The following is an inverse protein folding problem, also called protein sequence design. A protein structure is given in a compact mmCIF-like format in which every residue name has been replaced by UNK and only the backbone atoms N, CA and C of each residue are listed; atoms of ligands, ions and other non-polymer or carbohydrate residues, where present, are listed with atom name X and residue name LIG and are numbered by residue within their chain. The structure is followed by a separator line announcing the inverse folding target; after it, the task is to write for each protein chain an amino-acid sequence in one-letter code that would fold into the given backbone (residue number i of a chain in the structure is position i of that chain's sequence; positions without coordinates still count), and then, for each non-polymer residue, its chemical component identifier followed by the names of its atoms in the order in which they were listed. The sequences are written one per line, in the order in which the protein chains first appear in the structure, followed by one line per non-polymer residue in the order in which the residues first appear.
data_IF_320275290679
#
_entry.id   IF_320275290679
#
_cell.length_a   1.000
_cell.length_b   1.000
_cell.length_c   1.000
_cell.angle_alpha   90.00
_cell.angle_beta   90.00
_cell.angle_gamma   90.00
#
_symmetry.space_group_name_H-M   'P 1'
#
loop_
_entity.id
_entity.type
_entity.pdbx_description
1 polymer ?
#
# COMPACT_ATOMS: atom_id res chain seq x y z
N UNK A 1 6.85 -61.47 -12.93
CA UNK A 1 7.82 -60.51 -12.11
C UNK A 1 7.58 -59.28 -11.54
N UNK A 2 7.08 -59.16 -10.02
CA UNK A 2 6.89 -57.94 -8.89
C UNK A 2 5.93 -57.51 -9.68
N UNK A 3 4.92 -57.64 -8.80
CA UNK A 3 4.13 -57.20 -7.78
C UNK A 3 3.81 -56.02 -7.33
N UNK A 4 2.89 -55.58 -6.22
CA UNK A 4 2.03 -55.44 -5.95
C UNK A 4 0.90 -54.43 -5.33
N UNK A 5 0.00 -54.50 -5.72
CA UNK A 5 -0.85 -53.61 -4.61
C UNK A 5 -1.24 -53.67 -3.17
N UNK A 6 -1.17 -52.65 -2.51
CA UNK A 6 -1.82 -52.89 -1.19
C UNK A 6 -1.84 -51.33 -0.44
N UNK A 7 -3.11 -50.85 -0.88
CA UNK A 7 -3.56 -49.67 0.34
C UNK A 7 -4.31 -50.94 1.50
N UNK A 8 -3.94 -49.59 2.72
CA UNK A 8 -4.59 -50.02 3.98
C UNK A 8 -3.75 -50.14 5.14
N UNK A 9 -4.17 -49.32 6.29
CA UNK A 9 -4.10 -49.46 7.57
C UNK A 9 -3.15 -48.23 8.43
N UNK A 10 -3.37 -47.41 9.03
CA UNK A 10 -4.25 -47.35 10.56
C UNK A 10 -3.90 -46.21 11.34
N UNK A 11 -4.21 -45.46 11.96
CA UNK A 11 -3.65 -44.60 13.12
C UNK A 11 -3.94 -45.02 14.11
N UNK A 12 -2.39 -45.16 14.87
CA UNK A 12 -1.96 -44.95 16.17
C UNK A 12 -1.40 -43.74 16.87
N UNK A 13 -1.70 -43.17 17.83
CA UNK A 13 -1.55 -42.50 18.87
C UNK A 13 -0.33 -42.62 19.72
N UNK A 14 0.57 -41.80 19.93
CA UNK A 14 1.22 -41.74 21.34
C UNK A 14 1.93 -40.44 21.78
N UNK A 15 1.44 -39.99 22.28
CA UNK A 15 2.03 -38.55 23.32
C UNK A 15 3.60 -38.95 23.85
N UNK A 16 4.51 -38.07 23.82
CA UNK A 16 5.31 -38.36 24.53
C UNK A 16 6.17 -36.82 24.78
N UNK A 17 5.75 -36.12 25.64
CA UNK A 17 6.75 -34.94 26.24
C UNK A 17 8.12 -35.10 26.85
N UNK A 18 9.10 -34.39 26.63
CA UNK A 18 9.54 -34.50 28.22
C UNK A 18 9.65 -32.97 28.31
N UNK A 19 9.68 -32.86 29.82
CA UNK A 19 9.57 -31.41 30.93
C UNK A 19 11.11 -31.11 30.89
N UNK A 20 10.95 -29.65 31.27
CA UNK A 20 12.03 -28.53 31.51
C UNK A 20 13.45 -28.89 32.04
N UNK A 21 14.71 -27.97 31.96
CA UNK A 21 15.46 -27.54 32.62
C UNK A 21 16.03 -26.36 31.66
N UNK A 22 15.36 -25.27 32.56
CA UNK A 22 16.09 -24.10 33.36
C UNK A 22 17.08 -24.11 32.38
N UNK A 23 16.77 -22.21 32.51
CA UNK A 23 17.76 -21.57 32.46
C UNK A 23 17.53 -20.19 32.58
N UNK A 24 17.93 -19.48 33.71
CA UNK A 24 18.36 -17.85 34.18
C UNK A 24 17.82 -16.37 33.43
N UNK A 25 16.82 -15.69 33.50
CA UNK A 25 16.34 -14.35 33.22
C UNK A 25 17.73 -13.70 33.81
N UNK A 26 18.73 -13.60 32.56
CA UNK A 26 19.43 -12.36 33.17
C UNK A 26 19.02 -10.84 32.42
N UNK A 27 18.72 -10.23 33.18
CA UNK A 27 17.63 -8.97 32.93
C UNK A 27 18.92 -7.88 32.36
N UNK A 28 18.81 -8.14 30.98
CA UNK A 28 19.82 -7.13 30.25
C UNK A 28 18.38 -5.98 29.49
N UNK A 29 18.23 -5.16 30.00
CA UNK A 29 17.06 -4.19 29.61
C UNK A 29 18.26 -3.15 28.42
N UNK A 30 18.55 -4.28 27.35
CA UNK A 30 18.96 -2.82 26.31
C UNK A 30 17.77 -2.87 25.81
N UNK A 31 17.25 -1.59 25.73
CA UNK A 31 16.16 -0.51 25.29
C UNK A 31 16.65 -0.38 23.61
N UNK A 32 15.63 -1.31 23.16
CA UNK A 32 15.57 -1.51 21.65
C UNK A 32 14.42 0.01 21.71
N UNK A 33 15.52 0.89 21.53
CA UNK A 33 14.90 2.36 21.10
C UNK A 33 13.94 1.73 19.49
N UNK A 34 12.82 0.96 19.52
CA UNK A 34 11.92 1.70 18.80
C UNK A 34 11.90 2.50 17.65
N UNK A 35 12.55 2.81 17.04
CA UNK A 35 12.98 3.42 15.45
C UNK A 35 11.59 3.14 14.78
N UNK A 36 10.76 4.18 15.57
CA UNK A 36 9.51 4.44 14.58
C UNK A 36 9.17 4.42 13.59
N UNK A 37 9.11 2.79 12.67
CA UNK A 37 9.35 2.30 11.27
C UNK A 37 8.53 3.67 10.30
N UNK A 38 9.92 3.99 9.91
CA UNK A 38 9.69 5.00 8.66
C UNK A 38 9.83 4.12 7.36
N UNK A 39 9.56 2.81 7.96
CA UNK A 39 9.81 1.35 6.70
C UNK A 39 9.05 1.26 6.05
N UNK A 40 8.05 2.05 5.47
CA UNK A 40 6.67 1.46 4.80
C UNK A 40 7.17 2.50 3.07
N UNK A 41 7.70 3.47 3.51
CA UNK A 41 7.94 4.27 1.66
C UNK A 41 9.15 3.63 1.30
N UNK A 42 9.98 3.83 2.46
CA UNK A 42 11.35 3.81 2.17
C UNK A 42 11.65 2.16 1.86
N UNK A 43 10.57 1.39 2.43
CA UNK A 43 10.65 -0.17 2.18
C UNK A 43 10.36 -0.83 0.94
N UNK A 44 9.64 0.02 0.17
CA UNK A 44 8.70 0.05 -1.03
C UNK A 44 10.24 0.58 -2.19
N UNK A 45 11.24 1.36 -1.65
CA UNK A 45 12.12 1.87 -2.66
C UNK A 45 13.84 0.98 -2.55
N UNK A 46 13.27 -0.06 -1.85
CA UNK A 46 14.85 -0.94 -0.98
C UNK A 46 14.88 -2.04 -2.86
N UNK A 47 14.26 -2.24 -3.24
CA UNK A 47 14.00 -2.57 -4.52
C UNK A 47 14.54 -2.30 -5.58
N UNK A 48 14.37 -0.77 -6.05
CA UNK A 48 15.20 0.20 -6.69
C UNK A 48 16.51 0.37 -6.67
N UNK A 49 16.49 0.70 -7.93
CA UNK A 49 18.17 1.23 -8.12
C UNK A 49 18.54 2.57 -7.01
N UNK A 50 19.57 2.91 -7.28
CA UNK A 50 19.64 3.88 -6.28
C UNK A 50 19.27 5.57 -7.23
N UNK A 51 19.60 5.17 -8.21
CA UNK A 51 19.08 6.48 -9.19
C UNK A 51 17.53 6.68 -8.67
N UNK A 52 17.03 5.64 -8.97
CA UNK A 52 15.10 5.93 -8.44
C UNK A 52 15.31 5.79 -7.17
N UNK A 53 15.92 5.40 -6.53
CA UNK A 53 15.42 5.65 -4.73
C UNK A 53 15.62 7.02 -4.57
N UNK A 54 17.07 7.98 -5.64
CA UNK A 54 17.07 9.35 -5.06
C UNK A 54 16.38 10.23 -5.74
N UNK A 55 15.60 9.66 -7.05
CA UNK A 55 14.40 10.55 -7.63
C UNK A 55 13.25 10.76 -6.82
N UNK A 56 13.00 9.20 -6.34
CA UNK A 56 11.97 9.58 -5.10
C UNK A 56 11.92 10.12 -4.23
N UNK A 57 13.44 10.20 -3.54
CA UNK A 57 13.54 10.91 -2.04
C UNK A 57 13.51 12.60 -2.94
N UNK A 58 13.71 12.82 -4.23
CA UNK A 58 13.91 14.21 -4.52
C UNK A 58 12.52 14.57 -4.94
N UNK A 59 11.44 13.67 -5.04
CA UNK A 59 10.09 14.46 -4.88
C UNK A 59 9.25 14.38 -4.04
N UNK A 60 9.65 14.07 -3.18
CA UNK A 60 9.52 13.80 -1.90
C UNK A 60 9.66 15.38 -1.23
N UNK A 61 10.71 15.89 -1.52
CA UNK A 61 11.15 17.20 -1.27
C UNK A 61 11.05 18.56 -2.39
N UNK A 62 10.08 18.11 -3.14
CA UNK A 62 10.24 19.24 -4.39
C UNK A 62 8.76 20.14 -4.19
N UNK A 63 8.20 20.48 -4.82
CA UNK A 63 7.21 20.92 -5.32
C UNK A 63 6.04 19.89 -5.15
N UNK A 64 6.10 19.15 -5.93
CA UNK A 64 5.39 18.00 -6.43
C UNK A 64 5.17 17.00 -5.34
N UNK A 65 6.07 17.20 -4.02
CA UNK A 65 5.85 16.56 -3.31
C UNK A 65 4.83 17.78 -1.93
N UNK A 66 4.64 18.49 -2.51
CA UNK A 66 3.67 20.08 -1.54
C UNK A 66 2.90 19.65 -2.18
N UNK A 67 2.63 19.80 -3.25
CA UNK A 67 1.17 19.82 -3.84
C UNK A 67 0.75 18.53 -4.14
N UNK A 68 1.07 17.67 -4.09
CA UNK A 68 0.29 15.82 -4.05
C UNK A 68 0.62 15.76 -2.81
N UNK A 69 0.48 16.15 -1.61
CA UNK A 69 0.83 16.03 -0.65
C UNK A 69 1.28 13.97 0.04
N UNK A 70 2.56 13.73 -0.63
CA UNK A 70 2.98 12.72 -0.38
C UNK A 70 2.98 12.36 0.99
N UNK A 71 4.08 12.85 2.06
CA UNK A 71 4.07 12.63 3.28
C UNK A 71 3.09 12.55 3.92
N UNK A 72 1.62 13.02 3.42
CA UNK A 72 0.46 12.11 3.70
C UNK A 72 0.26 10.71 3.12
N UNK A 73 0.28 10.80 2.22
CA UNK A 73 0.38 9.48 1.50
C UNK A 73 1.02 8.52 1.93
N UNK A 74 2.25 8.58 2.64
CA UNK A 74 2.93 7.62 3.22
C UNK A 74 2.29 6.91 4.61
N UNK A 75 1.67 7.48 5.18
CA UNK A 75 0.43 7.03 6.14
C UNK A 75 -0.64 6.26 5.39
N UNK A 76 -0.98 6.38 4.34
CA UNK A 76 -2.08 5.38 3.56
C UNK A 76 -1.36 4.33 3.42
N UNK A 77 -0.03 4.24 2.48
CA UNK A 77 1.11 2.90 2.40
C UNK A 77 1.05 1.65 3.29
N UNK A 78 1.46 3.00 4.52
CA UNK A 78 1.84 2.59 5.99
C UNK A 78 1.09 1.91 6.36
N UNK A 79 -0.35 1.87 5.98
CA UNK A 79 -1.47 1.21 7.53
C UNK A 79 -1.44 0.09 7.36
N UNK A 80 -1.15 -0.74 8.69
CA UNK A 80 -1.41 -1.98 8.75
C UNK A 80 -2.93 -2.65 9.06
N UNK A 81 -3.61 -1.59 8.70
CA UNK A 81 -5.05 -1.90 9.42
C UNK A 81 -5.80 -1.41 8.56
N UNK A 82 -6.92 -1.07 8.29
CA UNK A 82 -8.14 -0.23 7.43
C UNK A 82 -7.41 0.93 6.99
N UNK A 83 -7.49 1.46 5.33
CA UNK A 83 -6.42 2.88 5.12
C UNK A 83 -7.67 3.90 4.68
N UNK A 84 -8.75 3.63 5.21
CA UNK A 84 -9.85 4.38 5.67
C UNK A 84 -9.66 5.76 6.50
N UNK A 85 -9.49 5.83 7.37
CA UNK A 85 -8.86 7.01 7.86
C UNK A 85 -7.62 7.56 7.52
N UNK A 86 -6.48 7.33 7.51
CA UNK A 86 -5.50 7.77 6.60
C UNK A 86 -5.55 8.17 5.32
N UNK A 87 -6.15 7.63 4.54
CA UNK A 87 -6.69 7.75 3.14
C UNK A 87 -7.55 9.08 3.39
N UNK A 88 -8.82 9.05 3.91
CA UNK A 88 -9.68 9.96 3.71
C UNK A 88 -8.90 11.28 4.54
N UNK A 89 -7.93 11.13 5.45
CA UNK A 89 -7.05 12.18 5.84
C UNK A 89 -6.35 12.85 4.50
N UNK A 90 -5.34 12.35 3.82
CA UNK A 90 -4.41 12.31 2.81
C UNK A 90 -5.48 13.02 1.49
N UNK A 91 -6.42 12.34 1.35
CA UNK A 91 -6.96 13.19 0.08
C UNK A 91 -7.87 14.81 0.66
N UNK A 92 -8.36 14.62 1.78
CA UNK A 92 -8.21 16.06 1.79
C UNK A 92 -7.15 16.92 2.29
N UNK A 93 -5.74 16.82 2.83
CA UNK A 93 -4.80 17.17 2.44
C UNK A 93 -4.65 17.56 0.99
N UNK A 94 -4.61 16.65 -0.19
CA UNK A 94 -4.36 17.09 -1.50
C UNK A 94 -5.35 17.52 -1.98
N UNK A 95 -7.16 17.59 -1.64
CA UNK A 95 -7.42 18.60 -2.21
C UNK A 95 -7.55 19.85 -1.55
N UNK A 96 -7.47 20.21 -0.65
CA UNK A 96 -7.36 21.48 0.28
C UNK A 96 -5.84 22.72 -0.63
N UNK A 97 -5.14 21.59 -1.03
CA UNK A 97 -3.60 21.67 -1.50
C UNK A 97 -4.05 22.85 -2.75
N UNK A 98 -2.86 23.73 -2.93
CA UNK A 98 -3.09 24.13 -4.62
C UNK A 98 -2.61 22.86 -5.71
N UNK A 99 -3.14 23.10 -6.79
CA UNK A 99 -2.78 21.82 -7.63
C UNK A 99 -1.56 21.86 -7.85
N UNK A 100 -1.04 20.61 -8.33
CA UNK A 100 0.42 20.86 -9.24
C UNK A 100 0.32 21.74 -10.26
N UNK A 101 1.29 22.61 -10.70
CA UNK A 101 1.36 23.23 -11.25
C UNK A 101 1.90 22.12 -12.73
N UNK A 102 1.77 22.23 -13.98
CA UNK A 102 2.11 21.92 -15.20
C UNK A 102 3.77 22.31 -15.17
N UNK A 103 4.28 22.86 -14.88
CA UNK A 103 5.82 22.61 -14.80
C UNK A 103 6.20 21.70 -13.61
N UNK A 104 5.74 21.89 -12.53
CA UNK A 104 5.72 20.78 -11.55
C UNK A 104 5.69 19.57 -11.90
N UNK A 105 4.58 19.46 -12.43
CA UNK A 105 4.54 17.83 -13.10
C UNK A 105 5.46 17.17 -14.09
N UNK A 106 5.64 18.30 -15.32
CA UNK A 106 6.74 18.35 -16.66
C UNK A 106 7.93 18.02 -14.92
N UNK A 107 8.80 18.15 -14.18
CA UNK A 107 9.79 18.50 -13.38
C UNK A 107 9.98 17.39 -13.22
N UNK A 108 8.94 16.74 -12.24
CA UNK A 108 8.18 15.33 -11.63
C UNK A 108 8.83 14.43 -12.29
N UNK A 109 8.08 14.10 -13.78
CA UNK A 109 8.25 13.52 -14.78
C UNK A 109 9.45 13.04 -15.22
N UNK A 110 10.64 14.26 -15.08
CA UNK A 110 11.53 13.97 -15.91
C UNK A 110 12.54 13.28 -14.60
N UNK A 111 12.11 14.05 -13.97
CA UNK A 111 12.96 13.29 -11.82
C UNK A 111 12.69 11.46 -12.41
N UNK A 112 11.25 11.15 -12.32
CA UNK A 112 11.31 9.58 -12.04
C UNK A 112 12.00 9.08 -13.80
N UNK A 113 11.57 9.88 -15.20
CA UNK A 113 12.11 8.91 -16.36
C UNK A 113 13.58 9.10 -16.05
N UNK A 114 14.04 9.96 -15.80
CA UNK A 114 16.18 10.23 -15.70
C UNK A 114 16.24 9.18 -14.51
N UNK A 115 15.93 9.39 -12.91
CA UNK A 115 16.20 8.64 -12.10
C UNK A 115 16.22 6.50 -12.00
N UNK A 116 14.56 6.37 -12.73
CA UNK A 116 14.00 5.47 -12.76
C UNK A 116 14.19 4.70 -13.92
N UNK A 117 15.45 4.92 -14.52
CA UNK A 117 14.76 5.03 -16.89
C UNK A 117 15.24 3.44 -16.63
N UNK A 118 16.44 3.07 -16.17
CA UNK A 118 16.49 1.57 -16.00
C UNK A 118 15.23 0.35 -15.19
N UNK A 119 15.02 0.94 -13.65
CA UNK A 119 13.79 0.20 -13.56
C UNK A 119 12.69 0.31 -14.13
N UNK A 120 12.44 1.33 -14.62
CA UNK A 120 10.96 1.30 -15.70
C UNK A 120 11.64 0.42 -17.28
N UNK A 121 12.59 0.45 -18.10
CA UNK A 121 12.83 -0.73 -18.54
C UNK A 121 12.58 -2.36 -17.91
N UNK A 122 13.00 -2.72 -16.64
CA UNK A 122 12.97 -3.63 -16.35
C UNK A 122 11.44 -4.31 -15.83
N UNK A 123 10.62 -3.34 -16.29
CA UNK A 123 9.11 -3.81 -15.51
C UNK A 123 8.73 -3.61 -14.11
N UNK A 124 10.18 -2.59 -13.49
CA UNK A 124 9.89 -3.02 -11.60
C UNK A 124 8.69 -2.36 -11.41
N UNK A 125 7.37 -2.78 -10.74
CA UNK A 125 6.39 -2.58 -10.60
C UNK A 125 6.34 -1.44 -9.73
N UNK A 126 7.20 -1.28 -8.90
CA UNK A 126 7.44 0.23 -8.75
C UNK A 126 7.47 1.58 -9.08
N UNK A 127 8.62 1.17 -10.01
CA UNK A 127 8.85 2.51 -10.64
C UNK A 127 7.79 2.62 -11.90
N UNK A 128 7.45 1.45 -12.49
CA UNK A 128 5.77 1.75 -13.29
C UNK A 128 4.91 2.66 -12.33
N UNK A 129 4.93 2.28 -11.25
CA UNK A 129 3.54 2.91 -10.61
C UNK A 129 3.98 4.37 -10.22
N UNK A 130 5.46 5.00 -10.18
CA UNK A 130 5.72 5.94 -9.20
C UNK A 130 5.10 7.20 -10.84
N UNK A 131 6.27 6.55 -12.08
CA UNK A 131 5.91 7.04 -13.38
C UNK A 131 4.39 7.04 -13.19
N UNK A 132 3.52 6.05 -13.48
CA UNK A 132 2.33 6.01 -13.53
C UNK A 132 1.46 7.62 -12.99
N UNK A 133 2.08 7.20 -11.58
CA UNK A 133 1.01 8.20 -10.51
C UNK A 133 1.39 9.74 -10.86
N UNK A 134 2.77 9.95 -11.67
CA UNK A 134 3.26 11.38 -12.10
C UNK A 134 2.67 11.98 -13.24
N UNK A 135 2.49 10.87 -14.35
CA UNK A 135 1.97 11.27 -15.59
C UNK A 135 0.28 11.40 -15.39
N UNK A 136 -0.19 10.54 -13.93
CA UNK A 136 -1.79 11.04 -14.16
C UNK A 136 -2.22 11.77 -13.24
N UNK A 137 -1.46 12.52 -12.19
CA UNK A 137 -1.58 13.33 -11.20
C UNK A 137 -3.14 14.07 -11.26
N UNK A 138 -2.97 14.83 -12.73
CA UNK A 138 -4.48 15.50 -12.40
C UNK A 138 -5.43 14.71 -12.72
N UNK A 139 -5.93 13.26 -13.38
CA UNK A 139 -7.08 13.10 -13.09
C UNK A 139 -6.89 12.54 -12.13
N UNK A 140 -6.13 11.64 -11.36
CA UNK A 140 -6.21 11.10 -9.93
C UNK A 140 -6.89 12.32 -8.98
N UNK A 141 -6.09 13.19 -8.70
CA UNK A 141 -6.60 14.17 -8.22
C UNK A 141 -8.32 14.69 -8.43
N UNK A 142 -8.51 14.96 -9.45
CA UNK A 142 -9.62 15.08 -10.06
C UNK A 142 -10.72 14.14 -9.67
N UNK A 143 -10.43 12.81 -9.63
CA UNK A 143 -11.26 11.39 -9.33
C UNK A 143 -11.29 11.52 -7.38
N UNK A 144 -10.49 11.90 -7.18
CA UNK A 144 -9.99 11.60 -5.60
C UNK A 144 -10.99 12.79 -4.54
N UNK A 145 -10.79 14.17 -5.20
CA UNK A 145 -11.18 15.28 -4.80
C UNK A 145 -12.96 15.43 -5.22
N UNK A 146 -13.29 14.69 -5.88
CA UNK A 146 -14.73 14.72 -6.31
C UNK A 146 -15.72 13.96 -5.06
N UNK A 147 -16.70 15.51 -4.59
CA UNK A 147 -17.76 15.12 -3.47
C UNK A 147 -18.88 15.41 -3.91
N UNK A 148 -19.11 14.28 -3.14
CA UNK A 148 -21.06 13.90 -3.22
C UNK A 148 -21.97 15.66 -3.06
N UNK A 149 -22.48 15.87 -4.15
CA UNK A 149 -23.21 17.04 -3.98
C UNK A 149 -24.20 17.53 -2.83
N UNK A 150 -24.48 16.14 -1.92
CA UNK A 150 -25.75 16.13 -0.94
C UNK A 150 -25.08 16.31 0.82
N UNK A 151 -23.39 16.38 0.82
CA UNK A 151 -22.89 16.27 2.21
C UNK A 151 -21.48 16.51 1.55
N UNK A 152 -21.11 16.97 0.79
CA UNK A 152 -19.66 17.40 0.47
C UNK A 152 -18.60 16.36 0.83
N UNK A 153 -18.80 15.24 0.92
CA UNK A 153 -17.76 14.06 1.38
C UNK A 153 -17.25 13.96 -0.03
N UNK A 154 -16.00 13.56 0.08
CA UNK A 154 -15.29 12.95 -0.62
C UNK A 154 -15.97 11.34 -1.30
N UNK A 155 -15.95 11.02 -2.66
CA UNK A 155 -16.41 10.09 -2.88
C UNK A 155 -15.63 9.22 -2.99
N UNK A 156 -14.11 8.50 -3.25
CA UNK A 156 -13.68 7.80 -3.45
C UNK A 156 -13.70 6.78 -1.70
N UNK A 157 -13.11 7.75 -0.75
CA UNK A 157 -13.01 7.26 0.78
C UNK A 157 -14.86 6.81 1.25
N UNK A 158 -15.70 7.77 1.10
CA UNK A 158 -16.77 7.11 1.45
C UNK A 158 -17.27 5.83 0.70
N UNK A 159 -17.07 5.24 -0.58
CA UNK A 159 -17.18 4.27 -1.38
C UNK A 159 -16.62 3.19 -0.51
N UNK A 160 -15.37 3.21 -0.26
CA UNK A 160 -14.60 2.47 0.57
C UNK A 160 -15.38 2.06 1.74
N UNK A 161 -15.72 3.04 2.48
CA UNK A 161 -16.26 3.42 3.87
C UNK A 161 -17.78 2.38 3.49
N UNK A 162 -18.20 2.26 2.60
CA UNK A 162 -19.36 1.70 2.59
C UNK A 162 -19.08 0.22 2.47
N UNK A 163 -18.10 0.00 1.71
CA UNK A 163 -17.87 -1.58 1.19
C UNK A 163 -16.94 -2.07 2.35
N UNK A 164 -16.44 -1.03 3.62
CA UNK A 164 -15.87 -2.06 4.70
C UNK A 164 -17.04 -2.50 5.41
N UNK A 165 -18.14 -1.59 5.58
CA UNK A 165 -19.54 -1.76 6.23
C UNK A 165 -19.97 -2.90 5.71
N UNK A 166 -20.36 -3.13 4.57
CA UNK A 166 -20.82 -4.22 3.67
C UNK A 166 -20.33 -4.99 4.07
N UNK A 167 -18.97 -5.51 3.48
CA UNK A 167 -18.09 -6.75 4.13
C UNK A 167 -17.69 -7.05 5.01
N UNK A 168 -17.61 -6.59 6.16
CA UNK A 168 -17.18 -6.37 7.65
C UNK A 168 -16.02 -6.62 7.70
N UNK A 169 -15.04 -6.34 6.47
CA UNK A 169 -13.66 -6.56 6.65
C UNK A 169 -13.05 -4.90 6.74
N UNK A 170 -11.96 -5.08 7.05
CA UNK A 170 -10.81 -4.08 6.62
C UNK A 170 -10.68 -3.76 5.21
N UNK A 171 -10.98 -2.33 4.96
CA UNK A 171 -10.09 -2.24 3.45
C UNK A 171 -8.68 -2.04 3.78
N UNK A 172 -7.89 -3.10 3.59
CA UNK A 172 -6.39 -2.61 3.45
C UNK A 172 -5.84 -2.34 2.36
N UNK A 173 -4.25 -2.23 1.62
CA UNK A 173 -4.17 -2.02 0.65
C UNK A 173 -3.95 -3.15 0.18
N UNK A 174 -3.54 -4.28 0.32
CA UNK A 174 -3.64 -5.81 -0.23
C UNK A 174 -4.94 -5.91 -0.83
N UNK A 175 -5.97 -5.44 -0.09
CA UNK A 175 -7.53 -5.48 -0.54
C UNK A 175 -7.69 -4.92 -1.81
N UNK A 176 -6.78 -3.33 -1.94
CA UNK A 176 -7.06 -2.68 -3.11
C UNK A 176 -6.00 -3.09 -4.20
N UNK A 177 -5.35 -3.64 -4.00
CA UNK A 177 -4.20 -4.85 -5.10
C UNK A 177 -5.44 -5.79 -5.37
N UNK A 178 -5.79 -6.16 -4.60
CA UNK A 178 -6.70 -7.87 -4.97
C UNK A 178 -8.12 -7.05 -6.02
N UNK A 179 -8.44 -6.33 -5.81
CA UNK A 179 -9.64 -5.34 -6.35
C UNK A 179 -9.12 -4.96 -7.58
N UNK A 180 -8.03 -4.03 -7.67
CA UNK A 180 -7.23 -3.78 -9.37
C UNK A 180 -7.23 -4.73 -10.13
N UNK A 181 -6.65 -5.98 -9.39
CA UNK A 181 -6.14 -6.73 -9.95
C UNK A 181 -7.31 -8.43 -10.65
N UNK A 182 -8.61 -7.60 -9.87
CA UNK A 182 -9.80 -8.44 -10.85
C UNK A 182 -10.21 -9.92 -9.50
N UNK A 183 -9.35 -10.06 -8.67
CA UNK A 183 -9.64 -10.97 -7.38
C UNK A 183 -10.52 -10.68 -6.77
N UNK A 184 -11.55 -12.09 -6.52
CA UNK A 184 -13.24 -12.24 -5.82
C UNK A 184 -12.22 -11.96 -4.47
N UNK A 185 -12.02 -11.05 -3.90
CA UNK A 185 -12.73 -10.45 -2.09
C UNK A 185 -13.91 -10.53 -1.97
N UNK A 186 -14.37 -10.00 -0.41
CA UNK A 186 -15.27 -10.37 -0.06
C UNK A 186 -15.49 -7.98 0.20
N UNK A 187 -14.46 -7.58 0.29
CA UNK A 187 -14.38 -6.28 -0.17
C UNK A 187 -15.21 -6.34 -1.82
N UNK A 188 -14.76 -7.19 -3.00
CA UNK A 188 -14.52 -6.98 -4.12
C UNK A 188 -16.30 -7.59 -4.81
N UNK A 189 -16.30 -8.49 -3.86
CA UNK A 189 -18.25 -9.08 -4.12
C UNK A 189 -19.27 -7.74 -3.48
N UNK A 190 -18.54 -6.91 -2.61
CA UNK A 190 -19.18 -6.03 -2.34
C UNK A 190 -19.13 -4.63 -2.93
N UNK A 191 -17.81 -4.07 -3.55
CA UNK A 191 -18.55 -3.26 -4.81
C UNK A 191 -18.76 -3.85 -6.09
N UNK A 192 -19.31 -4.78 -6.15
CA UNK A 192 -19.93 -5.28 -7.45
C UNK A 192 -21.52 -4.72 -7.08
N UNK A 193 -21.33 -4.84 -5.63
CA UNK A 193 -22.87 -4.49 -5.57
C UNK A 193 -23.40 -2.62 -4.64
N UNK A 194 -22.42 -2.03 -4.94
CA UNK A 194 -22.35 -0.68 -4.86
C UNK A 194 -23.36 -0.08 -6.22
N UNK A 195 -24.55 0.45 -5.75
CA UNK A 195 -25.51 1.12 -7.01
C UNK A 195 -24.46 2.05 -7.53
N UNK A 196 -24.89 2.30 -8.96
CA UNK A 196 -24.34 2.92 -9.79
C UNK A 196 -25.24 4.25 -9.90
#
# INVERSE_FOLDING_TARGET
MISAALSTLLVLSASYAPAALGQTAANTTTSSSSTASTSSALGLASDLSSGCQAAAGGLLTSDFGACSNIVGLVSVIGASGSILTPLTNWVSGVCSATPCTTDTLKQANQTVSTGCSSDIQKNSVIAVALQTIVSNYNGARDMLCTQYTANSTFCVPSILGNIQTASGSNITINEIVSLVSGNVTPAGKAFANVPS
#
